data_IF_620584549528
#
_entry.id   IF_620584549528
#
_cell.length_a   1.000
_cell.length_b   1.000
_cell.length_c   1.000
_cell.angle_alpha   90.00
_cell.angle_beta   90.00
_cell.angle_gamma   90.00
#
_symmetry.space_group_name_H-M   'P 1'
#
loop_
_entity.id
_entity.type
_entity.pdbx_description
1 polymer ?
#
# COMPACT_ATOMS: atom_id res chain seq x y z
N UNK A 1 0.79 2.04 -9.20
CA UNK A 1 0.08 1.85 -7.76
C UNK A 1 1.17 3.19 -7.22
N UNK A 2 0.17 3.62 -5.98
CA UNK A 2 0.19 5.25 -5.72
C UNK A 2 1.58 4.45 -4.15
N UNK A 3 1.64 2.93 -3.91
CA UNK A 3 3.25 2.64 -3.07
C UNK A 3 4.09 3.71 -3.14
N UNK A 4 4.92 4.23 -1.82
CA UNK A 4 5.54 5.16 -1.56
C UNK A 4 7.06 4.54 -1.09
N UNK A 5 6.96 3.57 0.18
CA UNK A 5 7.60 3.24 0.86
C UNK A 5 7.13 1.54 0.93
N UNK A 6 8.11 0.40 0.83
CA UNK A 6 8.07 -0.45 1.04
C UNK A 6 9.59 -1.21 1.43
N UNK A 7 9.55 -2.22 2.06
CA UNK A 7 10.66 -3.15 1.88
C UNK A 7 10.83 -4.20 0.85
N UNK A 8 11.89 -4.41 0.11
CA UNK A 8 12.47 -5.07 -0.76
C UNK A 8 12.32 -4.57 -2.26
N UNK A 9 13.23 -5.07 -3.52
CA UNK A 9 12.78 -4.59 -4.71
C UNK A 9 11.39 -4.85 -5.36
N UNK A 10 10.18 -5.26 -4.31
CA UNK A 10 8.48 -5.11 -4.92
C UNK A 10 7.79 -5.42 -3.63
N UNK A 11 6.54 -4.49 -3.95
CA UNK A 11 5.65 -4.33 -2.95
C UNK A 11 5.23 -5.43 -2.85
N UNK A 12 4.36 -5.69 -1.67
CA UNK A 12 4.04 -7.33 -1.21
C UNK A 12 2.60 -7.09 -0.35
N UNK A 13 1.56 -7.73 -0.60
CA UNK A 13 0.30 -7.82 -0.50
C UNK A 13 0.31 -7.36 1.44
N UNK A 14 1.03 -7.36 1.98
CA UNK A 14 0.95 -6.52 3.65
C UNK A 14 1.31 -5.13 3.43
N UNK A 15 2.14 -4.44 2.30
CA UNK A 15 2.50 -3.15 2.27
C UNK A 15 1.42 -2.37 1.82
N UNK A 16 0.44 -3.13 1.06
CA UNK A 16 -1.17 -2.34 0.79
C UNK A 16 -1.96 -2.67 1.59
N UNK A 17 -1.75 -2.78 2.85
CA UNK A 17 -2.84 -2.49 3.83
C UNK A 17 -2.42 -1.76 4.63
N UNK A 18 -1.41 -1.54 4.70
CA UNK A 18 -0.98 -0.41 5.41
C UNK A 18 -0.61 1.31 4.73
N UNK A 19 -0.94 2.26 5.46
CA UNK A 19 -1.82 3.80 5.05
C UNK A 19 -0.31 4.45 5.09
N UNK A 20 0.43 3.96 5.77
CA UNK A 20 2.23 5.25 5.74
C UNK A 20 2.24 4.72 4.95
N UNK A 21 2.64 3.82 4.07
CA UNK A 21 3.32 3.07 2.58
C UNK A 21 2.84 4.08 1.62
N UNK A 22 1.94 4.67 1.64
CA UNK A 22 1.37 5.78 0.55
C UNK A 22 1.85 6.64 0.79
N UNK A 23 2.87 7.25 2.01
CA UNK A 23 3.29 8.78 2.10
C UNK A 23 4.59 8.72 1.62
N UNK A 24 5.71 9.65 1.53
CA UNK A 24 6.72 9.94 1.15
C UNK A 24 7.56 10.44 2.50
N UNK A 25 8.92 10.48 2.39
CA UNK A 25 9.26 10.83 3.65
C UNK A 25 9.41 11.86 3.85
N UNK A 26 8.94 13.32 2.56
CA UNK A 26 8.88 14.46 3.37
C UNK A 26 7.09 14.24 4.41
N UNK A 27 6.45 13.66 3.46
CA UNK A 27 4.90 13.60 4.63
C UNK A 27 5.11 12.53 5.85
N UNK A 28 5.78 11.50 5.49
CA UNK A 28 5.81 10.91 7.18
C UNK A 28 6.10 11.65 7.83
N UNK A 29 7.30 12.88 7.83
CA UNK A 29 8.00 13.22 8.81
C UNK A 29 7.18 14.45 9.07
N UNK A 30 6.49 15.01 8.05
CA UNK A 30 4.84 16.15 8.69
C UNK A 30 4.20 14.82 9.43
N UNK A 31 3.60 14.15 8.98
CA UNK A 31 3.06 13.07 9.96
C UNK A 31 3.31 13.29 11.95
N UNK A 32 4.54 12.33 11.20
CA UNK A 32 5.27 12.06 12.65
C UNK A 32 5.40 13.10 13.91
N UNK A 33 5.39 14.53 13.24
CA UNK A 33 5.34 16.16 13.98
C UNK A 33 4.14 16.42 14.56
N UNK A 34 3.43 16.56 13.07
CA UNK A 34 1.52 16.37 13.82
C UNK A 34 1.91 15.30 15.07
N UNK A 35 1.84 14.11 15.26
CA UNK A 35 1.52 13.28 16.03
C UNK A 35 2.51 13.47 17.43
N UNK A 36 3.43 14.00 17.19
CA UNK A 36 4.33 14.20 18.57
C UNK A 36 3.54 15.63 19.19
N UNK A 37 3.32 16.65 18.20
CA UNK A 37 2.77 17.67 18.58
C UNK A 37 1.40 17.25 19.19
N UNK A 38 0.92 16.76 19.07
CA UNK A 38 -0.41 17.10 19.22
C UNK A 38 -0.60 15.51 20.72
N UNK A 39 0.18 14.58 20.87
CA UNK A 39 0.45 14.06 22.34
C UNK A 39 0.87 15.83 23.20
N UNK A 40 2.07 16.22 23.42
CA UNK A 40 2.25 17.25 23.93
C UNK A 40 0.83 18.05 24.22
N UNK A 41 0.22 18.56 23.38
CA UNK A 41 -0.90 19.02 23.44
C UNK A 41 -1.79 18.69 24.76
N UNK A 42 -2.33 17.06 24.67
CA UNK A 42 -2.96 16.29 25.39
C UNK A 42 -2.54 16.61 26.52
N UNK A 43 -1.26 16.07 26.89
CA UNK A 43 -0.60 16.47 27.92
C UNK A 43 -0.61 18.08 28.66
N UNK A 44 -0.62 18.82 27.98
CA UNK A 44 -0.55 19.95 28.64
C UNK A 44 -2.16 20.07 29.08
N UNK A 45 -2.86 19.74 28.24
CA UNK A 45 -4.47 19.91 28.85
C UNK A 45 -4.71 19.06 30.39
N UNK A 46 -4.34 17.63 30.13
CA UNK A 46 -3.79 17.33 31.77
C UNK A 46 -3.48 17.59 32.64
N UNK A 47 -2.11 18.38 32.28
CA UNK A 47 -1.23 19.22 33.68
C UNK A 47 -2.53 20.57 34.22
N UNK A 48 -3.11 20.84 33.33
CA UNK A 48 -4.35 22.02 33.66
C UNK A 48 -5.50 20.99 33.78
N UNK A 49 -5.46 20.10 34.28
CA UNK A 49 -6.90 19.37 34.91
C UNK A 49 -7.90 19.63 34.08
N UNK A 50 -7.98 20.01 32.76
CA UNK A 50 -8.57 20.51 31.26
C UNK A 50 -9.48 19.42 31.07
N UNK A 51 -10.82 19.00 31.49
CA UNK A 51 -11.24 17.60 30.77
C UNK A 51 -11.58 18.08 29.48
N UNK A 52 -11.30 16.64 28.75
CA UNK A 52 -11.60 17.02 27.25
C UNK A 52 -12.12 15.16 27.12
N UNK A 53 -13.16 15.38 26.28
CA UNK A 53 -13.72 14.12 25.73
C UNK A 53 -12.96 13.92 24.26
N UNK A 54 -12.90 12.34 23.75
CA UNK A 54 -12.78 11.79 22.78
C UNK A 54 -13.18 13.06 21.60
N UNK A 55 -14.03 13.24 21.58
CA UNK A 55 -14.70 14.42 20.32
C UNK A 55 -14.18 15.72 20.33
N UNK A 56 -13.64 16.13 21.36
CA UNK A 56 -12.91 17.12 21.68
C UNK A 56 -11.98 17.23 21.12
N UNK A 57 -10.85 16.28 21.64
CA UNK A 57 -9.71 16.18 20.43
C UNK A 57 -9.87 15.55 19.18
N UNK A 58 -10.51 14.81 18.44
CA UNK A 58 -10.92 14.69 17.27
C UNK A 58 -11.36 16.18 16.45
N UNK A 59 -12.02 16.66 16.91
CA UNK A 59 -12.42 18.20 16.63
C UNK A 59 -11.30 19.24 16.52
N UNK A 60 -10.23 19.22 17.42
CA UNK A 60 -9.20 19.93 18.09
C UNK A 60 -7.93 19.50 16.70
N UNK A 61 -8.17 18.48 16.65
CA UNK A 61 -7.28 17.64 15.40
C UNK A 61 -7.47 17.94 14.49
N UNK A 62 -8.71 17.94 13.90
CA UNK A 62 -9.11 18.26 12.53
C UNK A 62 -8.80 19.85 12.05
N UNK A 63 -9.03 20.81 13.36
CA UNK A 63 -8.50 22.37 13.32
C UNK A 63 -7.01 22.35 13.15
N UNK A 64 -6.11 21.33 13.75
CA UNK A 64 -4.88 21.88 13.38
C UNK A 64 -4.65 21.29 12.13
N UNK A 65 -4.98 19.96 11.62
CA UNK A 65 -4.69 20.27 10.50
C UNK A 65 -5.32 21.00 8.94
N UNK A 66 -6.38 21.52 9.62
CA UNK A 66 -6.94 22.81 8.07
C UNK A 66 -5.81 23.62 8.59
N UNK A 67 -5.77 24.00 9.77
CA UNK A 67 -4.93 25.33 9.83
C UNK A 67 -3.34 24.94 9.39
N UNK A 68 -2.99 24.07 9.53
CA UNK A 68 -1.48 24.19 8.62
C UNK A 68 -1.72 23.63 6.96
N UNK A 69 -2.73 23.57 6.44
CA UNK A 69 -3.07 23.64 5.29
C UNK A 69 -3.48 22.26 4.56
N UNK A 70 -3.32 21.41 5.63
CA UNK A 70 -3.65 19.75 5.18
C UNK A 70 -5.14 20.00 4.92
N UNK A 71 -6.06 18.68 3.92
CA UNK A 71 -7.21 18.31 4.09
C UNK A 71 -7.26 17.07 4.76
N UNK A 72 -8.37 17.56 5.72
CA UNK A 72 -9.20 17.07 6.62
C UNK A 72 -10.07 16.15 5.59
N UNK A 73 -9.97 14.67 6.33
CA UNK A 73 -10.90 13.53 5.37
C UNK A 73 -12.23 13.94 5.24
N UNK A 74 -12.87 14.06 4.21
CA UNK A 74 -14.53 14.07 4.25
C UNK A 74 -14.93 12.50 3.93
N UNK A 75 -16.40 12.82 4.47
CA UNK A 75 -16.87 11.45 4.36
C UNK A 75 -16.34 9.98 5.09
N UNK A 76 -15.54 10.03 6.46
CA UNK A 76 -14.85 9.29 7.09
C UNK A 76 -15.87 8.34 8.03
N UNK A 77 -16.15 6.95 7.45
CA UNK A 77 -16.78 6.03 7.96
C UNK A 77 -17.79 5.46 7.23
N UNK A 78 -17.35 6.46 5.40
CA UNK A 78 -18.81 6.11 4.59
C UNK A 78 -17.88 4.89 3.92
N UNK A 79 -16.68 4.60 3.80
CA UNK A 79 -15.86 3.09 3.07
C UNK A 79 -15.42 2.59 4.53
N UNK A 80 -15.73 1.02 4.48
CA UNK A 80 -15.34 0.12 5.11
C UNK A 80 -13.64 -0.49 5.07
N UNK A 81 -13.39 -0.33 5.99
CA UNK A 81 -11.98 -0.78 5.76
C UNK A 81 -12.19 -2.28 5.17
N UNK A 82 -12.87 -3.55 4.89
CA UNK A 82 -12.77 -4.14 3.98
C UNK A 82 -12.81 -3.53 2.44
N UNK A 83 -13.60 -2.90 1.96
CA UNK A 83 -13.66 -2.22 1.04
C UNK A 83 -12.62 -1.26 0.86
N UNK A 84 -11.88 -0.88 1.58
CA UNK A 84 -10.35 -0.12 1.04
C UNK A 84 -9.29 -1.49 0.97
N UNK A 85 -9.20 -2.09 1.32
CA UNK A 85 -8.34 -3.66 1.40
C UNK A 85 -9.03 -4.16 0.02
N UNK A 86 -10.25 -4.69 -0.35
CA UNK A 86 -10.55 -5.09 -1.74
C UNK A 86 -9.96 -4.20 -2.76
N UNK A 87 -10.68 -2.86 -2.69
CA UNK A 87 -9.83 -2.02 -3.40
C UNK A 87 -8.71 -2.22 -3.63
N UNK A 88 -7.59 -1.58 -2.83
CA UNK A 88 -6.11 -1.91 -2.40
C UNK A 88 -5.69 -3.12 -3.31
N UNK A 89 -6.12 -4.35 -2.93
CA UNK A 89 -5.79 -5.91 -3.61
C UNK A 89 -6.08 -5.69 -5.01
N UNK A 90 -7.45 -4.67 -6.00
CA UNK A 90 -7.45 -5.03 -7.00
C UNK A 90 -6.70 -4.33 -7.62
N UNK A 91 -6.07 -3.22 -7.04
CA UNK A 91 -4.63 -2.24 -8.09
C UNK A 91 -3.49 -3.34 -7.54
N UNK A 92 -3.23 -3.99 -6.58
CA UNK A 92 -2.11 -4.91 -6.03
C UNK A 92 -1.84 -6.19 -7.54
N UNK A 93 -2.67 -6.36 -8.04
CA UNK A 93 -2.97 -7.41 -8.89
C UNK A 93 -3.10 -6.83 -10.24
N UNK A 94 -3.29 -6.02 -10.60
CA UNK A 94 -3.15 -5.07 -12.04
C UNK A 94 -1.76 -4.99 -12.06
N UNK A 95 -1.00 -3.90 -11.11
CA UNK A 95 0.48 -3.89 -11.09
C UNK A 95 1.32 -5.24 -11.09
N UNK A 96 0.74 -6.79 -10.03
CA UNK A 96 1.64 -7.72 -10.61
C UNK A 96 1.71 -8.45 -12.11
N UNK A 97 0.18 -8.07 -12.53
CA UNK A 97 0.63 -8.40 -14.11
C UNK A 97 1.17 -7.63 -15.15
N UNK A 98 1.43 -6.32 -14.55
CA UNK A 98 2.29 -5.60 -15.27
C UNK A 98 3.85 -5.38 -15.36
N UNK A 99 3.86 -6.02 -13.77
CA UNK A 99 5.32 -5.95 -13.49
C UNK A 99 5.75 -7.17 -12.58
N UNK A 100 6.09 -8.14 -13.78
CA UNK A 100 6.67 -9.22 -13.59
C UNK A 100 7.93 -9.85 -12.65
N UNK A 101 8.00 -10.27 -11.88
CA UNK A 101 9.35 -10.21 -10.87
C UNK A 101 10.00 -11.30 -11.56
N UNK A 102 12.03 -10.82 -11.44
CA UNK A 102 12.40 -11.75 -12.04
C UNK A 102 12.52 -12.99 -12.38
N UNK A 103 12.22 -14.06 -11.17
CA UNK A 103 12.00 -15.30 -10.74
C UNK A 103 10.85 -15.55 -11.92
N UNK A 104 9.49 -14.88 -11.96
CA UNK A 104 8.32 -15.01 -12.27
C UNK A 104 8.71 -14.75 -14.08
N UNK A 105 9.27 -14.16 -14.40
CA UNK A 105 10.14 -14.24 -16.06
C UNK A 105 10.67 -15.25 -16.39
N UNK A 106 11.91 -15.99 -15.15
CA UNK A 106 12.73 -17.09 -15.32
C UNK A 106 11.99 -18.27 -15.73
N UNK A 107 10.73 -18.28 -14.88
CA UNK A 107 9.78 -19.23 -14.53
C UNK A 107 9.00 -19.21 -15.51
N UNK A 108 8.48 -18.51 -16.60
CA UNK A 108 7.90 -18.17 -17.79
C UNK A 108 8.73 -18.79 -18.90
N UNK A 109 9.98 -18.28 -18.62
CA UNK A 109 10.93 -18.58 -20.18
C UNK A 109 11.58 -20.40 -20.06
N UNK A 110 11.24 -20.81 -18.70
CA UNK A 110 11.50 -22.23 -18.70
C UNK A 110 10.22 -23.05 -18.93
N UNK A 111 9.07 -22.80 -18.89
CA UNK A 111 8.09 -23.43 -19.29
C UNK A 111 7.96 -23.17 -21.18
N UNK A 112 8.06 -21.60 -21.62
CA UNK A 112 8.48 -21.74 -23.07
C UNK A 112 9.40 -22.29 -23.85
N UNK A 113 10.86 -22.64 -22.90
CA UNK A 113 11.56 -23.66 -23.28
C UNK A 113 11.25 -25.29 -23.20
N UNK A 114 10.69 -25.59 -22.33
CA UNK A 114 10.01 -26.91 -22.02
C UNK A 114 9.19 -27.06 -23.47
N UNK A 115 8.24 -25.89 -23.71
CA UNK A 115 6.86 -26.29 -24.55
C UNK A 115 7.76 -26.49 -26.24
N UNK A 116 8.91 -25.41 -26.45
CA UNK A 116 9.29 -25.60 -27.37
C UNK A 116 10.12 -26.98 -27.92
N UNK A 117 10.77 -27.58 -26.84
CA UNK A 117 11.09 -28.93 -26.98
C UNK A 117 10.12 -30.32 -27.08
N UNK A 118 9.16 -30.16 -26.60
CA UNK A 118 8.24 -30.85 -26.89
C UNK A 118 7.80 -30.85 -27.96
N UNK A 119 7.29 -29.56 -28.66
CA UNK A 119 7.11 -29.26 -29.79
C UNK A 119 8.16 -29.67 -31.13
N UNK A 120 9.31 -29.32 -30.77
CA UNK A 120 10.62 -29.89 -31.35
C UNK A 120 10.48 -31.55 -31.76
N UNK A 121 10.44 -32.25 -30.44
CA UNK A 121 10.11 -33.68 -30.48
C UNK A 121 8.92 -34.18 -30.42
N UNK A 122 7.82 -33.90 -30.48
CA UNK A 122 6.55 -34.45 -31.75
C UNK A 122 6.54 -34.45 -33.01
N UNK A 123 7.58 -33.07 -33.64
CA UNK A 123 7.72 -33.05 -35.03
C UNK A 123 8.56 -33.81 -35.42
N UNK A 124 9.82 -34.45 -34.46
CA UNK A 124 10.30 -35.29 -35.26
C UNK A 124 9.92 -36.82 -35.29
N UNK A 125 9.03 -36.83 -34.19
CA UNK A 125 8.03 -38.39 -34.13
C UNK A 125 7.38 -38.35 -35.15
N UNK A 126 6.96 -37.54 -35.85
CA UNK A 126 6.07 -37.33 -36.97
C UNK A 126 6.66 -38.02 -38.25
N UNK A 127 8.21 -37.48 -38.46
CA UNK A 127 9.06 -37.52 -39.42
C UNK A 127 9.40 -39.17 -39.71
N UNK A 128 9.65 -39.68 -38.53
CA UNK A 128 10.47 -40.62 -38.83
C UNK A 128 9.13 -41.90 -38.88
N UNK A 129 7.84 -41.71 -39.49
CA UNK A 129 7.22 -42.99 -39.56
C UNK A 129 6.33 -42.94 -40.88
N UNK A 130 7.31 -42.34 -42.08
CA UNK A 130 6.63 -42.95 -43.30
C UNK A 130 7.96 -43.11 -43.90
#
# INVERSE_FOLDING_TARGET
MGLKSFSGDFPVLKDISIAKNYLNDEELKILNNIVSGYFDFAEIQAMRHNPMYMSDYVEHLDNVLKTTGEKVLQGAGTISHAQAIEKATEEYRKYQVQNLSPVEEEYLESIKNIHSTVKKNGKNNFKGKL
#
